data_IF_762842766109
#
_entry.id   IF_762842766109
#
_cell.length_a   1.000
_cell.length_b   1.000
_cell.length_c   1.000
_cell.angle_alpha   90.00
_cell.angle_beta   90.00
_cell.angle_gamma   90.00
#
_symmetry.space_group_name_H-M   'P 1'
#
loop_
_entity.id
_entity.type
_entity.pdbx_description
1 polymer ?
#
# COMPACT_ATOMS: atom_id res chain seq x y z
N UNK A 1 -16.79 44.02 -9.73
CA UNK A 1 -17.08 42.31 -9.54
C UNK A 1 -15.89 41.38 -10.05
N UNK A 2 -14.84 41.53 -9.99
CA UNK A 2 -13.76 40.26 -10.62
C UNK A 2 -12.58 39.89 -9.66
N UNK A 3 -13.72 39.73 -8.89
CA UNK A 3 -11.89 38.50 -7.20
C UNK A 3 -12.74 37.19 -6.67
N UNK A 4 -13.62 36.54 -7.84
CA UNK A 4 -13.79 35.45 -6.89
C UNK A 4 -13.41 34.14 -8.19
N UNK A 5 -13.12 34.60 -9.22
CA UNK A 5 -12.61 33.17 -9.80
C UNK A 5 -10.80 32.73 -9.81
N UNK A 6 -10.02 33.58 -9.14
CA UNK A 6 -8.70 33.03 -8.94
C UNK A 6 -8.71 31.97 -7.46
N UNK A 7 -9.54 32.17 -6.34
CA UNK A 7 -9.51 31.69 -5.36
C UNK A 7 -10.00 29.67 -5.49
N UNK A 8 -11.04 29.76 -6.41
CA UNK A 8 -11.77 28.52 -6.75
C UNK A 8 -10.18 27.40 -7.17
N UNK A 9 -9.24 28.01 -8.21
CA UNK A 9 -8.58 27.42 -8.87
C UNK A 9 -7.24 26.68 -7.79
N UNK A 10 -7.13 27.67 -6.66
CA UNK A 10 -6.16 27.16 -5.82
C UNK A 10 -6.42 25.84 -4.83
N UNK A 11 -7.70 25.88 -4.56
CA UNK A 11 -8.40 24.79 -3.37
C UNK A 11 -8.67 23.62 -4.02
N UNK A 12 -8.73 23.53 -5.73
CA UNK A 12 -8.92 22.43 -6.25
C UNK A 12 -7.55 21.40 -6.41
N UNK A 13 -6.21 21.98 -6.14
CA UNK A 13 -5.17 21.18 -6.41
C UNK A 13 -4.60 20.05 -5.28
N UNK A 14 -5.40 19.80 -4.54
CA UNK A 14 -5.41 19.57 -3.05
C UNK A 14 -6.57 18.02 -2.96
N UNK A 15 -7.02 17.73 -3.85
CA UNK A 15 -7.66 16.79 -3.18
C UNK A 15 -8.15 15.14 -4.18
N UNK A 16 -7.13 15.11 -5.23
CA UNK A 16 -7.01 13.94 -5.84
C UNK A 16 -5.88 13.19 -5.67
N UNK A 17 -5.39 12.23 -4.71
CA UNK A 17 -4.66 11.27 -4.35
C UNK A 17 -4.59 10.32 -5.31
N UNK A 18 -3.75 10.32 -6.43
CA UNK A 18 -3.46 9.46 -7.46
C UNK A 18 -3.19 8.09 -6.98
N UNK A 19 -4.35 7.06 -7.70
CA UNK A 19 -3.67 5.04 -7.51
C UNK A 19 -2.59 5.34 -6.96
N UNK A 20 -1.13 5.69 -7.37
CA UNK A 20 0.02 5.53 -7.54
C UNK A 20 -0.03 6.00 -5.78
N UNK A 21 -0.11 7.22 -5.36
CA UNK A 21 0.34 7.90 -4.48
C UNK A 21 -0.07 7.02 -3.19
N UNK A 22 -2.12 6.42 -3.30
CA UNK A 22 -2.72 5.76 -2.75
C UNK A 22 -2.16 4.37 -2.20
N UNK A 23 -1.22 3.74 -3.86
CA UNK A 23 -0.45 2.38 -3.32
C UNK A 23 1.05 2.56 -2.52
N UNK A 24 1.31 3.79 -2.99
CA UNK A 24 3.19 3.95 -1.71
C UNK A 24 2.69 4.15 0.16
N UNK A 25 1.52 4.88 0.15
CA UNK A 25 1.10 4.83 1.39
C UNK A 25 0.58 3.88 2.09
N UNK A 26 -0.45 3.10 1.68
CA UNK A 26 -0.64 1.62 1.63
C UNK A 26 0.60 0.35 2.11
N UNK A 27 1.15 0.47 1.67
CA UNK A 27 3.14 -0.20 0.88
C UNK A 27 3.61 0.29 2.13
N UNK A 28 3.75 1.55 2.88
CA UNK A 28 4.40 2.06 3.99
C UNK A 28 3.90 1.29 5.17
N UNK A 29 2.74 1.62 5.31
CA UNK A 29 2.37 1.28 6.56
C UNK A 29 1.82 -0.76 6.63
N UNK A 30 2.07 -1.03 5.19
CA UNK A 30 2.16 -2.39 5.20
C UNK A 30 3.36 -2.97 5.67
N UNK A 31 4.47 -2.53 5.08
CA UNK A 31 5.75 -2.66 5.78
C UNK A 31 6.81 -2.56 6.95
N UNK A 32 5.49 -1.33 7.66
CA UNK A 32 6.25 -0.87 9.06
C UNK A 32 5.38 -2.29 9.88
N UNK A 33 4.09 -2.57 9.56
CA UNK A 33 3.44 -3.84 10.34
C UNK A 33 4.41 -4.87 10.26
N UNK A 34 5.03 -5.09 8.85
CA UNK A 34 5.62 -6.71 8.49
C UNK A 34 7.23 -6.67 9.63
N UNK A 35 7.58 -5.27 9.52
CA UNK A 35 8.72 -5.23 10.14
C UNK A 35 8.67 -6.10 11.57
N UNK A 36 7.51 -6.41 12.14
CA UNK A 36 7.24 -6.80 13.98
C UNK A 36 6.81 -8.42 13.64
N UNK A 37 6.59 -8.82 12.35
CA UNK A 37 6.54 -10.42 12.33
C UNK A 37 6.68 -11.22 12.65
N UNK A 38 8.27 -11.01 13.25
CA UNK A 38 8.51 -12.58 13.57
C UNK A 38 8.16 -12.28 15.19
N UNK A 39 7.65 -11.07 15.62
CA UNK A 39 7.61 -10.89 17.23
C UNK A 39 6.08 -11.28 17.31
N UNK A 40 5.32 -10.79 16.47
CA UNK A 40 3.70 -11.27 16.91
C UNK A 40 3.09 -11.94 15.89
N UNK A 41 3.79 -12.64 15.07
CA UNK A 41 3.10 -13.62 13.99
C UNK A 41 2.04 -12.97 13.25
N UNK A 42 1.59 -13.62 12.34
CA UNK A 42 0.70 -13.13 11.54
C UNK A 42 -0.82 -13.22 12.17
N UNK A 43 -1.02 -11.22 12.09
CA UNK A 43 -2.20 -10.79 12.57
C UNK A 43 -3.12 -10.66 12.06
N UNK A 44 -4.32 -10.88 12.54
CA UNK A 44 -5.62 -10.28 11.66
C UNK A 44 -5.76 -9.05 11.09
N UNK A 45 -4.94 -8.06 11.71
CA UNK A 45 -4.86 -6.64 11.11
C UNK A 45 -3.52 -6.65 9.87
N UNK A 46 -2.31 -7.47 10.17
CA UNK A 46 -1.63 -7.33 8.95
C UNK A 46 -1.95 -8.20 8.01
N UNK A 47 -3.25 -9.07 8.10
CA UNK A 47 -3.93 -9.63 7.00
C UNK A 47 -4.35 -8.72 6.15
N UNK A 48 -5.23 -7.77 7.24
CA UNK A 48 -5.86 -6.52 6.76
C UNK A 48 -5.34 -5.41 5.60
N UNK A 49 -4.37 -5.09 6.13
CA UNK A 49 -3.20 -4.07 5.89
C UNK A 49 -2.57 -4.72 4.48
N UNK A 50 -2.22 -6.49 3.99
CA UNK A 50 -2.02 -6.73 2.92
C UNK A 50 -3.08 -6.60 1.67
N UNK A 51 -4.25 -6.70 2.15
CA UNK A 51 -5.10 -7.13 1.56
C UNK A 51 -5.59 -5.40 0.98
N UNK A 52 -5.58 -4.73 1.51
CA UNK A 52 -5.51 -2.95 1.56
C UNK A 52 -4.44 -2.68 -0.04
N UNK A 53 -3.18 -3.11 0.62
CA UNK A 53 -1.87 -2.97 -0.37
C UNK A 53 -2.46 -3.60 -1.21
N UNK A 54 -2.67 -4.72 -1.54
CA UNK A 54 -2.94 -5.57 -3.05
C UNK A 54 -4.11 -4.19 -3.52
N UNK A 55 -5.43 -4.28 -2.64
CA UNK A 55 -6.30 -3.77 -3.81
C UNK A 55 -5.83 -1.96 -4.27
N UNK A 56 -4.93 -1.22 -3.73
CA UNK A 56 -4.20 -0.37 -3.94
C UNK A 56 -3.49 -0.87 -5.07
N UNK A 57 -2.69 -1.30 -5.16
CA UNK A 57 -1.46 -2.11 -6.07
C UNK A 57 -2.03 -2.39 -7.17
N UNK A 58 -3.27 -2.65 -7.36
CA UNK A 58 -4.45 -3.41 -8.54
C UNK A 58 -4.51 -2.00 -8.96
N UNK A 59 -5.28 -1.08 -7.73
CA UNK A 59 -5.73 -0.07 -8.99
C UNK A 59 -4.58 1.25 -9.08
N UNK A 60 -3.56 1.38 -8.62
CA UNK A 60 -2.84 1.76 -9.33
C UNK A 60 -1.85 1.35 -10.79
N UNK A 61 -1.95 -0.15 -11.18
CA UNK A 61 -1.60 -0.91 -11.89
C UNK A 61 0.22 -0.33 -12.25
N UNK A 62 0.84 -0.61 -10.67
CA UNK A 62 1.78 -0.66 -10.26
C UNK A 62 2.09 -2.22 -9.76
N UNK A 63 2.76 -3.17 -10.18
CA UNK A 63 2.37 -4.55 -9.85
C UNK A 63 1.63 -4.76 -11.46
N UNK A 64 2.38 -5.61 -12.06
CA UNK A 64 2.10 -6.75 -12.80
C UNK A 64 0.53 -7.64 -12.48
N UNK A 65 -0.44 -7.42 -12.55
CA UNK A 65 -1.60 -8.49 -11.37
C UNK A 65 -1.65 -9.11 -11.70
N UNK A 66 -2.99 -9.82 -11.49
CA UNK A 66 -3.28 -11.46 -11.42
C UNK A 66 -2.23 -12.13 -12.04
N UNK A 67 -1.30 -12.34 -12.88
CA UNK A 67 -0.31 -12.60 -13.77
C UNK A 67 1.00 -12.44 -13.85
N UNK A 68 1.31 -11.90 -12.60
CA UNK A 68 2.95 -12.03 -12.71
C UNK A 68 3.57 -12.41 -11.19
N UNK A 69 4.90 -13.23 -11.62
CA UNK A 69 5.47 -13.59 -10.29
C UNK A 69 6.64 -13.06 -10.01
N UNK A 70 7.14 -11.84 -10.06
CA UNK A 70 8.24 -11.21 -9.73
C UNK A 70 7.62 -9.52 -9.03
N UNK A 71 6.50 -9.06 -8.97
CA UNK A 71 6.62 -7.88 -8.55
C UNK A 71 5.13 -7.65 -7.89
N UNK A 72 4.68 -8.57 -7.03
CA UNK A 72 3.75 -8.45 -6.06
C UNK A 72 3.97 -8.23 -4.28
N UNK A 73 2.91 -7.78 -3.71
CA UNK A 73 3.47 -7.34 -2.57
C UNK A 73 3.71 -8.80 -1.61
N UNK A 74 4.49 -8.92 -0.85
CA UNK A 74 4.97 -9.91 -0.20
C UNK A 74 3.78 -10.80 0.60
N UNK A 75 3.37 -11.48 0.55
CA UNK A 75 2.42 -12.21 2.04
C UNK A 75 2.71 -12.43 3.26
N UNK A 76 1.84 -11.94 4.18
CA UNK A 76 2.79 -12.17 5.37
C UNK A 76 3.04 -12.93 5.76
N UNK A 77 2.32 -14.60 5.53
CA UNK A 77 2.44 -16.03 6.33
C UNK A 77 4.10 -16.31 5.47
N UNK A 78 5.05 -15.68 4.59
CA UNK A 78 5.91 -15.74 3.62
C UNK A 78 6.99 -15.10 4.53
N UNK A 79 6.77 -13.48 4.93
CA UNK A 79 7.62 -12.78 5.29
C UNK A 79 8.04 -13.65 7.21
N UNK A 80 6.52 -14.20 7.96
CA UNK A 80 6.58 -15.32 9.29
C UNK A 80 7.36 -16.50 9.00
N UNK A 81 7.83 -17.01 7.86
CA UNK A 81 8.48 -18.55 7.32
C UNK A 81 9.90 -17.78 7.58
N UNK A 82 10.26 -16.33 7.06
CA UNK A 82 11.59 -15.99 6.90
C UNK A 82 11.99 -16.04 8.05
N UNK A 83 11.54 -15.48 9.46
CA UNK A 83 11.90 -15.52 10.49
C UNK A 83 12.60 -16.80 10.81
N UNK A 84 12.31 -18.20 10.45
CA UNK A 84 12.67 -19.63 11.04
C UNK A 84 13.64 -19.74 9.61
N UNK A 85 13.18 -19.27 9.05
CA UNK A 85 14.62 -19.41 7.87
C UNK A 85 15.69 -18.65 7.82
N UNK A 86 16.55 -19.63 8.73
CA UNK A 86 18.05 -18.93 9.28
C UNK A 86 18.74 -19.81 7.88
N UNK A 87 19.35 -19.33 6.61
CA UNK A 87 20.51 -19.51 6.09
C UNK A 87 21.79 -19.50 6.67
#
# INVERSE_FOLDING_TARGET
MRAFGAIALALALFAAATPAVAFQSELATYQEALSKVCQTGVTPELVRLYQETVRAMDAAGSGSGRNSNFGSVRPPDFAYLDCFQKF
#
